data_IF_966255869432
#
_entry.id   IF_966255869432
#
_cell.length_a   1.000
_cell.length_b   1.000
_cell.length_c   1.000
_cell.angle_alpha   90.00
_cell.angle_beta   90.00
_cell.angle_gamma   90.00
#
_symmetry.space_group_name_H-M   'P 1'
#
loop_
_entity.id
_entity.type
_entity.pdbx_description
1 polymer ?
#
# COMPACT_ATOMS: atom_id res chain seq x y z
N UNK A 1 -12.55 14.29 4.32
CA UNK A 1 -12.74 15.60 3.09
C UNK A 1 -13.32 16.23 2.77
N UNK A 2 -15.14 15.81 3.58
CA UNK A 2 -15.90 17.04 3.59
C UNK A 2 -15.33 18.21 4.62
N UNK A 3 -14.81 17.85 5.82
CA UNK A 3 -14.04 19.11 6.66
C UNK A 3 -13.33 20.22 5.42
N UNK A 4 -12.39 20.03 4.66
CA UNK A 4 -12.22 20.47 3.62
C UNK A 4 -12.34 20.84 2.41
N UNK A 5 -13.87 20.60 2.55
CA UNK A 5 -14.65 20.79 0.83
C UNK A 5 -14.62 22.13 0.51
N UNK A 6 -15.19 22.60 1.24
CA UNK A 6 -15.72 24.46 1.19
C UNK A 6 -13.50 24.87 0.86
N UNK A 7 -13.12 24.85 1.80
CA UNK A 7 -11.84 25.88 2.68
C UNK A 7 -10.80 25.62 1.07
N UNK A 8 -11.17 24.14 0.90
CA UNK A 8 -9.73 23.94 -0.20
C UNK A 8 -10.05 23.18 -1.77
N UNK A 9 -11.26 22.23 -1.46
CA UNK A 9 -11.72 21.67 -2.95
C UNK A 9 -12.55 22.80 -3.62
N UNK A 10 -13.18 23.21 -2.92
CA UNK A 10 -13.94 24.51 -4.10
C UNK A 10 -13.35 25.17 -4.07
N UNK A 11 -12.10 25.94 -3.57
CA UNK A 11 -11.74 27.14 -3.58
C UNK A 11 -11.40 27.35 -5.01
N UNK A 12 -11.29 29.04 -5.77
CA UNK A 12 -10.85 29.29 -6.94
C UNK A 12 -9.81 29.80 -6.59
N UNK A 13 -8.90 29.99 -5.96
CA UNK A 13 -7.85 30.48 -5.41
C UNK A 13 -6.44 29.50 -5.18
N UNK A 14 -6.89 27.91 -5.27
CA UNK A 14 -5.84 27.33 -4.94
C UNK A 14 -5.60 26.35 -6.36
N UNK A 15 -4.46 26.23 -6.62
CA UNK A 15 -4.06 25.55 -8.15
C UNK A 15 -4.50 24.11 -8.14
N UNK A 16 -4.90 23.33 -9.18
CA UNK A 16 -5.58 21.46 -9.21
C UNK A 16 -3.73 21.00 -8.36
N UNK A 17 -2.73 21.60 -9.10
CA UNK A 17 -1.18 21.45 -8.08
C UNK A 17 -1.50 21.07 -6.35
N UNK A 18 -1.50 22.19 -6.03
CA UNK A 18 -1.44 23.05 -4.73
C UNK A 18 -2.67 21.68 -4.19
N UNK A 19 -3.93 21.53 -4.55
CA UNK A 19 -4.81 20.86 -3.78
C UNK A 19 -4.79 19.48 -4.05
N UNK A 20 -3.55 18.47 -4.89
CA UNK A 20 -3.03 17.31 -5.25
C UNK A 20 -2.15 17.49 -3.80
N UNK A 21 -1.04 18.21 -3.76
CA UNK A 21 -0.18 18.37 -2.63
C UNK A 21 -1.01 17.82 -1.03
N UNK A 22 -1.99 19.14 -1.42
CA UNK A 22 -2.46 18.95 0.25
C UNK A 22 -2.83 17.42 0.61
N UNK A 23 -4.08 16.79 -0.77
CA UNK A 23 -4.36 15.59 -0.36
C UNK A 23 -3.37 14.65 0.10
N UNK A 24 -2.32 14.98 -0.59
CA UNK A 24 -1.23 13.98 -0.58
C UNK A 24 -0.48 13.96 1.16
N UNK A 25 -0.62 15.63 1.22
CA UNK A 25 0.19 15.46 2.62
C UNK A 25 -0.90 15.20 3.77
N UNK A 26 -2.28 15.63 3.84
CA UNK A 26 -3.23 15.50 4.95
C UNK A 26 -3.88 14.43 5.26
N UNK A 27 -4.47 14.11 3.69
CA UNK A 27 -5.45 13.15 3.42
C UNK A 27 -4.98 11.42 3.26
N UNK A 28 -3.65 11.32 2.47
CA UNK A 28 -2.90 10.19 2.47
C UNK A 28 -2.23 9.88 3.41
N UNK A 29 -1.44 10.56 4.25
CA UNK A 29 -1.15 9.99 5.95
C UNK A 29 -2.29 9.43 6.78
N UNK A 30 -3.41 9.86 6.71
CA UNK A 30 -4.44 9.32 7.62
C UNK A 30 -5.17 8.32 7.42
N UNK A 31 -5.34 8.08 5.74
CA UNK A 31 -5.76 7.21 4.90
C UNK A 31 -4.76 5.63 5.07
N UNK A 32 -3.71 5.90 5.35
CA UNK A 32 -2.32 5.18 5.01
C UNK A 32 -2.09 4.70 6.54
N UNK A 33 -2.01 5.22 7.52
CA UNK A 33 -1.89 4.92 9.05
C UNK A 33 -1.88 3.26 9.13
N UNK A 34 -0.97 2.72 9.97
CA UNK A 34 -0.70 1.87 9.92
C UNK A 34 -0.76 0.79 9.16
N UNK A 35 -0.52 1.05 7.95
CA UNK A 35 -1.00 0.21 6.81
C UNK A 35 0.10 -0.83 6.46
N UNK A 36 0.87 -1.31 7.15
CA UNK A 36 2.14 -1.91 7.46
C UNK A 36 1.39 -3.17 7.72
N UNK A 37 0.28 -3.04 8.88
CA UNK A 37 -0.11 -4.51 9.35
C UNK A 37 -1.43 -5.00 8.77
N UNK A 38 -2.13 -4.74 7.81
CA UNK A 38 -3.18 -4.43 7.15
C UNK A 38 -3.39 -5.74 6.64
N UNK A 39 -4.28 -6.78 6.45
CA UNK A 39 -4.41 -7.91 5.45
C UNK A 39 -5.22 -7.45 4.77
N UNK A 40 -5.05 -7.33 3.21
CA UNK A 40 -6.13 -6.27 2.56
C UNK A 40 -7.03 -7.69 1.68
N UNK A 41 -8.26 -7.78 1.33
CA UNK A 41 -9.04 -8.55 0.59
C UNK A 41 -9.07 -7.61 -0.50
N UNK A 42 -9.41 -8.39 -1.71
CA UNK A 42 -9.73 -7.71 -3.03
C UNK A 42 -10.59 -6.61 -3.01
N UNK A 43 -11.69 -6.49 -2.16
CA UNK A 43 -12.94 -6.15 -2.14
C UNK A 43 -12.43 -4.69 -1.26
N UNK A 44 -11.70 -4.76 -0.26
CA UNK A 44 -11.14 -3.50 0.58
C UNK A 44 -10.22 -2.90 -0.58
N UNK A 45 -9.06 -3.55 -1.31
CA UNK A 45 -8.05 -3.00 -2.00
C UNK A 45 -9.00 -2.07 -3.45
N UNK A 46 -10.21 -2.96 -3.52
CA UNK A 46 -11.00 -1.46 -4.39
C UNK A 46 -11.44 -0.41 -3.80
N UNK A 47 -12.20 -0.52 -2.84
CA UNK A 47 -12.76 0.32 -2.05
C UNK A 47 -11.83 1.22 -1.66
N UNK A 48 -10.40 1.24 -1.38
CA UNK A 48 -9.27 1.85 -0.97
C UNK A 48 -9.25 2.92 -2.37
N UNK A 49 -9.12 2.16 -3.34
CA UNK A 49 -8.69 2.82 -5.31
C UNK A 49 -9.58 3.61 -5.35
N UNK A 50 -11.15 2.98 -4.65
CA UNK A 50 -11.91 4.07 -5.47
C UNK A 50 -12.43 5.18 -4.52
N UNK A 51 -11.75 5.52 -3.59
CA UNK A 51 -12.13 6.17 -2.69
C UNK A 51 -10.75 7.32 -3.20
N UNK A 52 -9.23 7.26 -3.63
CA UNK A 52 -8.64 8.26 -3.74
C UNK A 52 -9.02 8.22 -5.19
N UNK A 53 -9.11 7.67 -6.25
CA UNK A 53 -9.90 7.98 -7.39
C UNK A 53 -10.61 9.10 -7.56
N UNK A 54 -11.94 8.97 -6.85
CA UNK A 54 -12.78 9.65 -6.40
C UNK A 54 -12.76 11.01 -6.11
N UNK A 55 -11.81 10.85 -4.70
CA UNK A 55 -11.04 12.23 -4.52
C UNK A 55 -10.35 12.77 -5.15
N UNK A 56 -9.35 12.60 -5.90
CA UNK A 56 -8.13 13.19 -7.37
C UNK A 56 -9.62 13.84 -8.31
N UNK A 57 -10.47 12.95 -9.05
CA UNK A 57 -11.61 13.60 -9.46
C UNK A 57 -12.65 14.56 -9.65
N UNK A 58 -12.50 14.37 -7.85
CA UNK A 58 -13.51 16.24 -7.29
C UNK A 58 -12.49 16.87 -7.54
N UNK A 59 -10.99 17.02 -7.45
CA UNK A 59 -10.27 17.76 -7.15
C UNK A 59 -9.89 18.26 -8.83
N UNK A 60 -9.78 17.67 -9.44
CA UNK A 60 -9.65 17.97 -10.71
C UNK A 60 -10.91 18.40 -12.30
N UNK A 61 -12.07 18.04 -11.17
CA UNK A 61 -13.57 18.67 -11.30
C UNK A 61 -14.03 17.76 -12.97
N UNK A 62 -13.12 16.40 -12.25
CA UNK A 62 -13.90 15.66 -13.53
C UNK A 62 -15.33 14.91 -13.46
N UNK A 63 -15.93 15.00 -14.54
CA UNK A 63 -17.86 14.00 -14.43
C UNK A 63 -17.65 12.50 -14.83
N UNK A 64 -18.40 11.95 -14.94
CA UNK A 64 -18.53 10.80 -15.13
C UNK A 64 -18.27 10.42 -16.55
N UNK A 65 -19.46 11.70 -17.15
CA UNK A 65 -19.40 12.03 -18.83
C UNK A 65 -18.02 11.81 -19.45
N UNK A 66 -16.84 12.32 -19.14
CA UNK A 66 -15.55 12.32 -19.13
C UNK A 66 -14.54 11.38 -19.86
N UNK A 67 -15.72 10.00 -19.14
CA UNK A 67 -14.92 8.67 -19.17
C UNK A 67 -13.61 8.58 -19.02
N UNK A 68 -12.98 9.60 -18.30
CA UNK A 68 -11.25 9.00 -18.12
C UNK A 68 -11.63 7.55 -17.17
N UNK A 69 -10.40 7.30 -17.25
CA UNK A 69 -10.12 5.92 -16.45
C UNK A 69 -8.81 6.12 -14.57
N UNK A 70 -8.99 5.11 -14.12
CA UNK A 70 -8.42 5.68 -13.12
C UNK A 70 -6.87 5.73 -12.75
N UNK A 71 -6.31 5.55 -14.31
CA UNK A 71 -4.60 4.98 -14.28
C UNK A 71 -4.73 6.96 -14.39
N UNK A 72 -5.13 7.05 -15.88
CA UNK A 72 -5.40 8.37 -16.05
C UNK A 72 -5.49 9.65 -15.17
N UNK A 73 -6.40 9.35 -14.04
CA UNK A 73 -6.31 10.12 -13.07
C UNK A 73 -5.15 10.56 -12.05
N UNK A 74 -4.95 8.94 -12.32
CA UNK A 74 -3.28 8.99 -11.06
C UNK A 74 -1.96 9.12 -11.50
N UNK A 75 -2.02 9.18 -13.04
CA UNK A 75 -1.26 10.24 -13.91
C UNK A 75 -1.56 11.31 -13.86
N UNK A 76 -2.07 12.12 -13.71
CA UNK A 76 -2.58 13.60 -13.70
C UNK A 76 -2.07 13.82 -12.32
N UNK A 77 -2.16 13.41 -11.29
CA UNK A 77 -2.31 13.56 -10.12
C UNK A 77 -0.71 13.15 -9.40
N UNK A 78 -0.02 12.63 -10.64
CA UNK A 78 1.61 12.60 -10.16
C UNK A 78 1.40 10.93 -9.34
N UNK A 79 0.52 10.60 -8.81
CA UNK A 79 0.33 9.30 -7.50
C UNK A 79 0.57 8.23 -8.21
N UNK A 80 1.14 7.29 -7.12
CA UNK A 80 1.12 5.84 -7.37
C UNK A 80 -0.06 5.44 -6.75
N UNK A 81 -0.88 4.07 -7.52
CA UNK A 81 -1.87 3.85 -6.74
C UNK A 81 -1.92 3.22 -5.14
N UNK A 82 -2.95 3.43 -4.74
CA UNK A 82 -2.96 3.35 -2.93
C UNK A 82 -2.37 1.72 -2.51
N UNK A 83 -2.60 0.56 -3.11
CA UNK A 83 -2.53 -0.52 -3.08
C UNK A 83 -0.68 -0.78 -3.35
N UNK A 84 -0.41 -0.28 -4.16
CA UNK A 84 1.77 0.13 -4.28
C UNK A 84 1.79 0.49 -3.60
N UNK A 85 1.71 1.88 -2.85
CA UNK A 85 1.81 2.51 -1.45
C UNK A 85 1.79 1.45 -0.76
N UNK A 86 0.71 0.85 -0.18
CA UNK A 86 0.67 -0.41 0.88
C UNK A 86 1.91 -1.05 1.02
N UNK A 87 1.55 -2.07 -0.20
CA UNK A 87 2.32 -3.18 -0.68
C UNK A 87 3.63 -2.47 -0.16
N UNK A 88 4.31 -1.72 -0.69
CA UNK A 88 6.16 -0.99 -0.35
C UNK A 88 6.05 -0.95 1.23
N UNK A 89 5.10 -0.31 1.59
CA UNK A 89 5.45 -0.38 2.95
C UNK A 89 5.24 -1.81 3.80
N UNK A 90 4.60 -2.50 3.62
CA UNK A 90 4.43 -3.51 4.11
C UNK A 90 6.13 -4.47 3.96
N UNK A 91 6.55 -4.52 2.47
CA UNK A 91 7.77 -4.81 2.45
C UNK A 91 8.93 -4.31 3.28
N UNK A 92 8.63 -2.51 3.10
CA UNK A 92 9.95 -2.31 3.63
C UNK A 92 9.43 -2.61 5.20
N UNK A 93 8.66 -2.97 6.22
CA UNK A 93 8.47 -2.55 7.07
C UNK A 93 8.85 -4.41 7.69
N UNK A 94 8.54 -4.93 7.00
CA UNK A 94 9.15 -7.02 6.23
C UNK A 94 10.48 -6.55 6.98
N UNK A 95 10.86 -6.10 6.03
CA UNK A 95 13.24 -6.39 6.33
C UNK A 95 13.36 -5.35 6.75
N UNK A 96 12.32 -4.27 7.46
CA UNK A 96 13.20 -3.84 8.73
C UNK A 96 13.31 -4.85 9.92
N UNK A 97 12.21 -5.36 10.13
CA UNK A 97 11.90 -6.23 11.25
C UNK A 97 12.89 -7.53 11.27
N UNK A 98 13.16 -8.22 9.85
CA UNK A 98 13.92 -9.00 9.92
C UNK A 98 15.31 -8.52 10.87
N UNK A 99 15.69 -7.27 9.86
CA UNK A 99 17.02 -6.91 11.17
C UNK A 99 17.25 -6.30 12.21
N UNK A 100 16.12 -6.01 12.60
CA UNK A 100 16.05 -6.15 14.25
C UNK A 100 16.66 -7.01 15.17
N UNK A 101 17.32 -7.03 16.25
CA UNK A 101 17.74 -7.57 17.53
C UNK A 101 16.73 -8.82 17.68
N UNK A 102 17.24 -10.04 17.70
CA UNK A 102 16.74 -11.29 18.25
C UNK A 102 16.09 -11.14 19.22
N UNK A 103 16.14 -10.18 20.20
CA UNK A 103 15.31 -10.18 21.43
C UNK A 103 14.33 -9.41 20.88
N UNK A 104 13.70 -8.61 19.84
CA UNK A 104 13.03 -8.00 19.39
C UNK A 104 11.20 -8.64 19.14
N UNK A 105 10.12 -8.38 19.77
CA UNK A 105 9.35 -9.04 19.85
C UNK A 105 8.41 -9.59 18.32
N UNK A 106 8.61 -8.48 17.49
CA UNK A 106 8.08 -8.25 15.96
C UNK A 106 9.15 -9.96 15.35
N UNK A 107 10.43 -9.24 15.63
CA UNK A 107 11.15 -10.84 14.78
C UNK A 107 10.85 -11.66 15.23
N UNK A 108 11.02 -12.26 16.38
CA UNK A 108 10.32 -13.66 17.39
C UNK A 108 8.85 -13.78 17.06
N UNK A 109 8.03 -13.20 16.57
CA UNK A 109 6.75 -13.70 16.38
C UNK A 109 6.88 -14.11 14.77
N UNK A 110 7.53 -13.39 13.63
CA UNK A 110 7.66 -13.62 12.42
C UNK A 110 8.39 -14.69 12.47
N UNK A 111 9.55 -15.29 13.26
CA UNK A 111 10.15 -16.86 13.19
C UNK A 111 9.58 -17.35 14.04
N UNK A 112 8.90 -17.14 14.68
CA UNK A 112 7.95 -18.79 15.54
C UNK A 112 7.25 -19.51 15.06
N UNK A 113 7.00 -18.97 14.02
CA UNK A 113 4.98 -19.21 13.44
C UNK A 113 4.20 -19.41 14.36
N UNK A 114 3.64 -20.46 14.36
CA UNK A 114 2.30 -20.84 14.81
C UNK A 114 2.66 -21.20 16.03
N UNK A 115 1.96 -20.92 16.90
CA UNK A 115 2.13 -21.74 18.06
C UNK A 115 1.50 -23.23 18.70
N UNK A 116 2.64 -23.89 19.04
CA UNK A 116 1.91 -25.22 18.82
C UNK A 116 0.24 -25.60 19.93
N UNK A 117 -0.12 -26.33 19.14
CA UNK A 117 -1.88 -26.74 19.78
C UNK A 117 -2.85 -25.82 19.42
N UNK A 118 -2.36 -24.68 18.77
CA UNK A 118 -3.23 -23.75 17.88
C UNK A 118 -4.09 -24.08 16.79
N UNK A 119 -5.29 -24.54 16.85
CA UNK A 119 -6.34 -24.46 15.62
C UNK A 119 -6.90 -23.42 15.73
N UNK A 120 -7.12 -23.26 14.26
CA UNK A 120 -8.07 -22.34 12.82
C UNK A 120 -9.53 -22.40 13.87
N UNK A 121 -10.39 -21.29 13.98
CA UNK A 121 -11.67 -21.51 14.44
C UNK A 121 -11.99 -21.60 12.61
N UNK A 122 -13.66 -22.48 13.22
CA UNK A 122 -14.04 -22.86 12.20
C UNK A 122 -14.50 -21.69 11.03
N UNK A 123 -14.66 -22.30 10.23
CA UNK A 123 -15.26 -21.27 8.59
C UNK A 123 -14.55 -20.66 8.03
N UNK A 124 -14.56 -19.78 6.89
CA UNK A 124 -14.11 -19.30 5.80
C UNK A 124 -12.80 -19.09 6.58
N UNK A 125 -11.65 -20.06 6.29
CA UNK A 125 -9.91 -18.76 6.80
C UNK A 125 -9.49 -17.29 6.49
N UNK A 126 -9.65 -16.80 7.67
CA UNK A 126 -8.94 -14.97 7.23
C UNK A 126 -7.53 -15.21 6.40
N UNK A 127 -7.69 -14.21 5.31
CA UNK A 127 -6.12 -13.86 5.41
C UNK A 127 -4.95 -13.61 6.02
N UNK A 128 -4.11 -14.17 6.04
CA UNK A 128 -2.45 -14.09 6.99
C UNK A 128 -2.11 -12.73 6.34
N UNK A 129 -1.23 -12.23 7.39
CA UNK A 129 -0.73 -11.10 6.77
C UNK A 129 0.55 -11.72 5.97
N UNK A 130 1.52 -12.58 6.45
CA UNK A 130 2.27 -13.52 5.58
C UNK A 130 2.10 -13.81 4.06
N UNK A 131 0.63 -14.59 4.03
CA UNK A 131 0.29 -14.41 3.14
C UNK A 131 0.12 -13.62 1.82
N UNK A 132 -0.23 -12.09 2.76
CA UNK A 132 -0.13 -10.90 1.98
C UNK A 132 1.00 -10.32 1.05
N UNK A 133 1.75 -10.85 2.33
CA UNK A 133 3.41 -10.10 1.73
C UNK A 133 3.79 -11.75 0.69
N UNK A 134 3.77 -12.77 0.93
CA UNK A 134 3.77 -13.62 -0.42
C UNK A 134 3.29 -13.19 -1.93
N UNK A 135 2.19 -12.65 -1.51
CA UNK A 135 1.14 -11.91 -2.72
C UNK A 135 2.16 -10.67 -3.28
N UNK A 136 3.04 -9.79 -2.52
CA UNK A 136 3.25 -8.73 -2.41
C UNK A 136 5.12 -8.88 -3.19
N UNK A 137 5.46 -10.29 -2.64
CA UNK A 137 6.80 -11.06 -3.18
C UNK A 137 7.11 -10.91 -4.88
N UNK A 138 5.96 -11.06 -4.94
CA UNK A 138 5.59 -11.76 -6.51
C UNK A 138 6.42 -10.84 -7.36
N UNK A 139 5.78 -9.61 -6.96
CA UNK A 139 5.65 -8.17 -7.66
C UNK A 139 7.06 -7.43 -7.54
N UNK A 140 7.97 -8.46 -6.40
CA UNK A 140 9.23 -7.65 -6.17
C UNK A 140 10.02 -8.75 -7.36
N UNK A 141 9.75 -9.77 -7.90
CA UNK A 141 10.52 -11.04 -8.47
C UNK A 141 11.29 -11.49 -7.42
N UNK A 142 10.65 -11.37 -6.12
CA UNK A 142 11.26 -12.62 -5.34
C UNK A 142 10.85 -13.64 -5.09
N UNK A 143 10.62 -15.05 -5.06
CA UNK A 143 10.25 -16.03 -5.27
C UNK A 143 10.09 -16.71 -3.64
N UNK A 144 9.12 -16.67 -2.58
CA UNK A 144 9.06 -17.00 -1.37
C UNK A 144 9.76 -16.51 -0.32
N UNK A 145 8.88 -16.17 0.88
CA UNK A 145 9.28 -16.05 1.70
C UNK A 145 10.85 -16.31 2.66
N UNK A 146 11.06 -17.26 2.19
CA UNK A 146 12.68 -18.31 2.51
C UNK A 146 13.59 -16.75 1.68
N UNK A 147 13.63 -16.20 0.36
CA UNK A 147 14.40 -16.45 -0.40
C UNK A 147 14.43 -14.86 -0.42
N UNK A 148 13.11 -14.07 0.19
CA UNK A 148 12.80 -12.98 1.35
C UNK A 148 13.23 -12.64 2.19
N UNK A 149 14.00 -13.29 2.87
CA UNK A 149 14.44 -13.72 4.47
C UNK A 149 15.83 -13.26 4.12
N UNK A 150 16.61 -13.80 3.24
CA UNK A 150 17.76 -14.14 2.81
C UNK A 150 18.33 -12.35 2.33
N UNK A 151 17.96 -11.98 1.62
CA UNK A 151 17.52 -10.74 0.91
C UNK A 151 17.86 -9.72 1.66
N UNK A 152 16.65 -9.67 3.15
CA UNK A 152 16.40 -8.76 3.31
C UNK A 152 17.34 -8.25 4.75
N UNK A 153 17.94 -9.96 5.01
CA UNK A 153 18.79 -10.23 6.32
C UNK A 153 20.92 -9.70 5.81
N UNK A 154 20.54 -10.08 4.55
CA UNK A 154 21.91 -9.82 4.26
C UNK A 154 22.18 -8.13 3.95
N UNK A 155 21.49 -7.29 3.65
CA UNK A 155 21.42 -6.02 3.82
C UNK A 155 20.27 -4.94 3.56
N UNK A 156 20.18 -3.98 3.88
CA UNK A 156 19.13 -3.07 4.38
C UNK A 156 19.13 -2.54 2.55
N UNK A 157 20.35 -2.10 1.82
CA UNK A 157 19.96 -1.19 1.00
C UNK A 157 20.10 -2.44 -0.33
N UNK A 158 20.37 -3.42 -0.66
CA UNK A 158 20.06 -4.41 -1.60
C UNK A 158 18.40 -4.68 -1.24
N UNK A 159 18.30 -5.19 -0.10
CA UNK A 159 16.59 -5.04 0.07
C UNK A 159 15.63 -3.52 -0.61
N UNK A 160 16.03 -2.62 -0.11
CA UNK A 160 15.54 -1.01 -0.54
C UNK A 160 15.85 -1.39 -1.84
N UNK A 161 16.18 -1.37 -2.47
CA UNK A 161 16.23 -1.05 -3.79
C UNK A 161 15.77 -2.48 -4.35
N UNK A 162 15.57 -3.54 -4.27
CA UNK A 162 14.44 -4.56 -4.82
C UNK A 162 13.07 -3.73 -4.88
N UNK A 163 12.68 -3.39 -3.43
CA UNK A 163 11.26 -2.87 -2.60
C UNK A 163 11.01 -1.69 -4.06
N UNK A 164 12.21 -0.81 -4.05
CA UNK A 164 11.78 0.29 -4.79
C UNK A 164 12.04 0.48 -6.61
N UNK A 165 12.76 -1.08 -6.55
CA UNK A 165 12.48 -0.94 -8.11
C UNK A 165 11.23 -1.27 -8.65
N UNK A 166 10.43 -2.72 -7.76
CA UNK A 166 8.98 -2.76 -7.82
C UNK A 166 8.05 -1.27 -7.92
N UNK A 167 8.44 -0.22 -7.35
CA UNK A 167 7.52 0.57 -7.67
C UNK A 167 7.38 1.04 -8.97
N UNK A 168 8.46 0.98 -10.67
CA UNK A 168 8.44 1.08 -11.42
C UNK A 168 8.11 0.21 -12.46
N UNK A 169 7.50 -0.87 -12.43
CA UNK A 169 6.72 -1.71 -13.27
C UNK A 169 5.87 -1.52 -13.62
N UNK A 170 5.22 -1.50 -14.76
CA UNK A 170 4.19 -1.29 -15.52
C UNK A 170 3.29 -2.46 -14.91
N UNK A 171 1.81 -2.07 -14.50
CA UNK A 171 0.86 -3.29 -14.24
C UNK A 171 1.00 -3.66 -12.65
N UNK A 172 1.70 -2.64 -12.33
CA UNK A 172 1.30 -2.87 -10.49
C UNK A 172 0.41 -2.89 -9.81
N UNK A 173 -0.74 -2.31 -10.50
CA UNK A 173 -2.11 -2.16 -10.47
C UNK A 173 -2.98 -3.47 -10.79
N UNK A 174 -3.24 -4.09 -10.26
CA UNK A 174 -4.06 -5.30 -10.61
C UNK A 174 -5.94 -5.08 -11.00
N UNK A 175 -6.22 -3.92 -10.68
CA UNK A 175 -7.20 -3.38 -11.64
C UNK A 175 -7.43 -1.82 -12.08
N UNK A 176 -7.34 -2.63 -13.83
CA UNK A 176 -7.49 -2.21 -15.36
C UNK A 176 -9.52 -2.23 -15.22
#
# INVERSE_FOLDING_TARGET
MNSLEKAVWRSRYLSRKTKVRIFGSLVMPVLLYSCEAWTLTGGLKRRLSTFVCNSLRKIFRIRWQDHVSNQRVLEMAGMSCVTCQIRLRQLRTYGHVLRCPSTDPARRILRAGEPRGWRRPAGRPRKRWLEQLEENLVNVRVTGLAAARTYAERSAEVWKAKVDAAKRLPGACPHT
#
